data_IF_726109282044
#
_entry.id   IF_726109282044
#
_cell.length_a   1.000
_cell.length_b   1.000
_cell.length_c   1.000
_cell.angle_alpha   90.00
_cell.angle_beta   90.00
_cell.angle_gamma   90.00
#
_symmetry.space_group_name_H-M   'P 1'
#
loop_
_entity.id
_entity.type
_entity.pdbx_description
1 polymer ?
#
# COMPACT_ATOMS: atom_id res chain seq x y z
N UNK A 1 4.94 18.04 -2.54
CA UNK A 1 4.76 19.75 -3.58
C UNK A 1 5.93 20.68 -3.08
N UNK A 2 6.73 21.33 -3.31
CA UNK A 2 7.67 21.93 -3.04
C UNK A 2 7.03 23.99 -3.69
N UNK A 3 5.85 23.72 -3.61
CA UNK A 3 5.00 24.58 -3.22
C UNK A 3 5.09 25.80 -4.68
N UNK A 4 6.16 25.43 -5.83
CA UNK A 4 6.15 25.86 -7.00
C UNK A 4 4.98 25.42 -8.01
N UNK A 5 3.72 26.53 -8.00
CA UNK A 5 2.55 26.42 -8.65
C UNK A 5 3.25 25.19 -10.11
N UNK A 6 2.38 24.09 -10.10
CA UNK A 6 2.51 23.40 -11.21
C UNK A 6 2.16 23.34 -12.51
N UNK A 7 2.86 23.56 -13.41
CA UNK A 7 2.61 23.67 -14.73
C UNK A 7 1.42 22.32 -14.93
N UNK A 8 0.63 22.17 -15.87
CA UNK A 8 -0.31 20.89 -16.11
C UNK A 8 0.89 20.43 -17.00
N UNK A 9 1.28 18.97 -16.59
CA UNK A 9 2.52 18.11 -17.87
C UNK A 9 1.39 16.70 -17.74
N UNK A 10 1.13 16.10 -19.30
CA UNK A 10 1.08 14.82 -19.57
C UNK A 10 1.82 13.84 -19.36
N UNK A 11 1.37 13.01 -19.14
CA UNK A 11 1.89 11.35 -18.99
C UNK A 11 1.09 10.42 -19.65
N UNK A 12 1.48 8.92 -20.41
CA UNK A 12 0.87 8.38 -20.88
C UNK A 12 1.95 6.55 -20.87
N UNK A 13 1.15 5.68 -20.40
CA UNK A 13 2.04 4.80 -20.24
C UNK A 13 1.18 3.15 -20.61
N UNK A 14 2.35 2.28 -20.40
CA UNK A 14 1.32 0.72 -19.97
C UNK A 14 2.19 0.09 -19.23
N UNK A 15 2.87 0.82 -18.44
CA UNK A 15 3.64 -0.02 -16.88
C UNK A 15 3.19 -1.23 -16.34
N UNK A 16 1.57 -0.63 -15.79
CA UNK A 16 0.89 -1.81 -15.32
C UNK A 16 0.60 -3.16 -16.49
N UNK A 17 0.94 -3.26 -17.36
CA UNK A 17 0.36 -4.13 -17.75
C UNK A 17 1.21 -5.46 -17.18
N UNK A 18 0.43 -6.48 -17.02
CA UNK A 18 1.08 -7.72 -16.25
C UNK A 18 1.26 -8.98 -16.88
N UNK A 19 1.44 -9.83 -16.56
CA UNK A 19 2.12 -11.34 -17.00
C UNK A 19 2.23 -12.14 -15.66
N UNK A 20 1.27 -13.35 -15.71
CA UNK A 20 1.65 -14.26 -14.49
C UNK A 20 1.57 -15.47 -15.10
N UNK A 21 1.99 -16.30 -14.41
CA UNK A 21 1.81 -18.21 -14.31
C UNK A 21 1.47 -18.73 -12.85
N UNK A 22 0.56 -19.76 -13.83
CA UNK A 22 -0.13 -20.10 -12.28
C UNK A 22 0.01 -21.60 -12.58
N UNK A 23 0.44 -22.52 -11.63
CA UNK A 23 0.11 -23.87 -11.57
C UNK A 23 -0.64 -24.48 -10.36
N UNK A 24 -1.29 -25.87 -10.35
CA UNK A 24 -1.87 -26.25 -9.12
C UNK A 24 -1.59 -27.97 -9.63
N UNK A 25 -1.25 -28.78 -8.37
CA UNK A 25 -1.01 -30.01 -8.40
C UNK A 25 -1.77 -30.77 -7.08
N UNK A 26 -2.56 -31.59 -7.55
CA UNK A 26 -2.65 -32.72 -6.26
C UNK A 26 -1.70 -33.38 -6.58
N UNK A 27 -1.40 -33.98 -5.18
CA UNK A 27 0.07 -34.91 -4.98
C UNK A 27 -0.53 -36.20 -4.52
N UNK A 28 -0.04 -37.26 -5.16
CA UNK A 28 0.13 -38.19 -4.97
C UNK A 28 -0.66 -39.25 -3.26
N UNK A 29 0.18 -37.92 -2.05
CA UNK A 29 -0.45 -38.12 -1.10
C UNK A 29 -1.84 -37.60 -0.54
N UNK A 30 -2.65 -36.68 -1.53
CA UNK A 30 -3.41 -36.34 -1.30
C UNK A 30 -3.72 -34.57 -0.93
N UNK A 31 -2.12 -33.95 -0.55
CA UNK A 31 -1.88 -32.59 -0.56
C UNK A 31 -2.05 -32.29 -1.97
N UNK A 32 -1.86 -30.24 -1.86
CA UNK A 32 -1.82 -29.07 -2.81
C UNK A 32 -0.80 -28.64 -2.64
N UNK A 33 -0.40 -28.86 -4.10
CA UNK A 33 1.02 -27.45 -4.18
C UNK A 33 0.47 -26.68 -5.44
N UNK A 34 0.45 -25.45 -5.00
CA UNK A 34 0.30 -24.33 -5.91
C UNK A 34 1.64 -23.42 -6.20
N UNK A 35 1.73 -23.06 -7.32
CA UNK A 35 2.27 -21.84 -7.57
C UNK A 35 1.91 -20.32 -8.02
N UNK A 36 2.50 -19.56 -7.99
CA UNK A 36 2.16 -18.30 -8.69
C UNK A 36 2.81 -17.29 -9.00
N UNK A 37 3.08 -16.86 -10.34
CA UNK A 37 4.53 -15.81 -10.47
C UNK A 37 4.04 -14.88 -11.22
N UNK A 38 3.98 -13.16 -10.96
CA UNK A 38 3.46 -12.22 -11.64
C UNK A 38 4.42 -11.23 -11.72
N UNK A 39 4.65 -10.43 -12.84
CA UNK A 39 5.12 -9.13 -13.14
C UNK A 39 4.60 -8.10 -13.46
N UNK A 40 4.80 -7.01 -13.62
CA UNK A 40 5.00 -5.62 -13.84
C UNK A 40 5.71 -4.75 -14.50
N UNK A 41 5.79 -4.16 -15.20
CA UNK A 41 6.95 -2.85 -15.74
C UNK A 41 7.26 -1.74 -14.49
N UNK A 42 6.65 -1.51 -13.77
CA UNK A 42 6.67 -0.33 -12.80
C UNK A 42 8.15 -0.47 -12.46
N UNK A 43 9.38 -0.94 -12.61
CA UNK A 43 10.79 -0.53 -12.65
C UNK A 43 11.22 0.06 -13.44
N UNK A 44 11.58 1.43 -13.33
CA UNK A 44 12.26 2.68 -13.97
C UNK A 44 13.66 2.81 -13.72
N UNK A 45 14.83 1.89 -13.10
CA UNK A 45 15.97 1.60 -12.76
C UNK A 45 16.48 1.47 -14.37
N UNK A 46 15.78 0.96 -15.37
CA UNK A 46 16.53 0.45 -16.44
C UNK A 46 15.38 0.64 -17.61
N UNK A 47 14.30 1.82 -17.52
CA UNK A 47 13.68 2.11 -18.55
C UNK A 47 14.24 2.99 -19.60
N UNK A 48 13.81 3.03 -20.82
CA UNK A 48 14.19 4.06 -21.28
C UNK A 48 12.71 4.59 -22.59
N UNK A 49 12.08 6.06 -21.59
CA UNK A 49 11.23 6.61 -22.41
C UNK A 49 11.45 7.46 -23.41
N UNK A 50 12.31 7.87 -23.68
CA UNK A 50 12.85 8.44 -24.68
C UNK A 50 12.84 7.87 -25.93
N UNK A 51 13.36 6.50 -25.96
CA UNK A 51 13.92 5.91 -27.30
C UNK A 51 12.46 4.62 -27.65
N UNK A 52 12.62 4.06 -26.85
CA UNK A 52 11.09 3.49 -27.07
C UNK A 52 9.71 3.12 -26.24
N UNK A 53 10.54 3.66 -24.90
CA UNK A 53 9.04 3.72 -23.64
C UNK A 53 8.99 2.62 -22.99
N UNK A 54 10.20 1.72 -22.73
CA UNK A 54 10.85 0.45 -22.47
C UNK A 54 10.71 0.32 -21.33
N UNK A 55 10.42 -0.52 -20.08
CA UNK A 55 10.37 -0.30 -18.35
C UNK A 55 10.63 -1.70 -18.21
N UNK A 56 12.03 -1.51 -17.43
CA UNK A 56 12.02 -3.16 -16.51
C UNK A 56 11.21 -3.58 -15.73
N UNK A 57 10.85 -4.99 -16.35
CA UNK A 57 9.80 -6.25 -15.05
C UNK A 57 10.50 -5.94 -14.04
N UNK A 58 9.18 -6.15 -13.07
CA UNK A 58 9.46 -6.13 -11.52
C UNK A 58 8.37 -7.09 -11.20
N UNK A 59 9.31 -8.11 -10.21
CA UNK A 59 8.33 -9.31 -9.49
C UNK A 59 7.27 -8.60 -8.66
N UNK A 60 5.99 -8.86 -8.84
CA UNK A 60 5.24 -8.56 -7.85
C UNK A 60 4.60 -9.69 -7.10
N UNK A 61 4.34 -10.72 -7.37
CA UNK A 61 4.56 -12.02 -6.91
C UNK A 61 5.33 -13.22 -7.34
N UNK A 62 5.56 -13.68 -6.33
CA UNK A 62 6.59 -15.03 -6.50
C UNK A 62 6.47 -16.02 -5.15
N UNK A 63 5.65 -17.11 -5.04
CA UNK A 63 5.10 -17.37 -4.13
C UNK A 63 4.41 -18.84 -4.48
N UNK A 64 5.11 -19.84 -3.77
CA UNK A 64 4.21 -21.51 -3.76
C UNK A 64 3.33 -21.54 -2.21
N UNK A 65 2.39 -22.55 -2.95
CA UNK A 65 1.40 -23.07 -1.64
C UNK A 65 1.74 -24.25 -0.94
N UNK A 66 1.62 -24.92 -0.01
CA UNK A 66 1.22 -26.00 0.43
C UNK A 66 0.40 -25.95 1.41
N UNK A 67 -0.49 -27.01 1.28
CA UNK A 67 -1.77 -26.90 2.31
C UNK A 67 -2.33 -25.54 2.58
N UNK A 68 -1.99 -25.25 3.86
CA UNK A 68 -1.80 -24.22 4.47
C UNK A 68 -0.72 -23.18 4.78
N UNK A 69 -0.10 -23.51 3.91
CA UNK A 69 1.31 -22.60 3.89
C UNK A 69 1.25 -21.63 2.61
N UNK A 70 1.75 -20.69 2.90
CA UNK A 70 2.67 -20.10 1.33
C UNK A 70 4.01 -19.75 1.72
N UNK A 71 4.64 -19.46 1.03
CA UNK A 71 6.36 -18.86 1.02
C UNK A 71 6.47 -18.48 0.09
N UNK A 72 7.36 -16.98 -0.36
CA UNK A 72 7.55 -16.34 -1.33
C UNK A 72 6.95 -14.70 -1.15
N UNK A 73 7.23 -14.35 -2.34
CA UNK A 73 6.77 -12.63 -2.07
C UNK A 73 5.55 -12.59 -2.69
N UNK A 74 4.55 -11.96 -1.68
CA UNK A 74 3.12 -11.60 -1.96
C UNK A 74 2.42 -10.34 -1.20
N UNK A 75 1.16 -9.77 -1.42
CA UNK A 75 0.55 -8.78 -0.48
C UNK A 75 0.80 -9.22 0.78
N UNK A 76 1.37 -7.99 1.55
CA UNK A 76 1.43 -8.03 3.06
C UNK A 76 0.02 -8.53 3.99
N UNK A 77 0.64 -9.59 5.36
CA UNK A 77 -0.87 -10.36 6.12
C UNK A 77 -1.58 -9.00 6.61
N UNK A 78 -0.89 -8.00 6.76
CA UNK A 78 -1.34 -6.58 6.75
C UNK A 78 -2.54 -6.20 6.11
N UNK A 79 -2.28 -6.00 5.07
CA UNK A 79 -2.86 -5.65 3.53
C UNK A 79 -4.43 -6.54 3.77
N UNK A 80 -5.17 -5.94 3.37
CA UNK A 80 -6.79 -6.23 2.84
C UNK A 80 -7.21 -5.54 1.20
N UNK A 81 -6.44 -6.21 0.48
CA UNK A 81 -7.05 -6.33 -1.33
C UNK A 81 -7.80 -6.52 -1.57
N UNK A 82 -8.92 -7.22 -0.81
CA UNK A 82 -10.20 -6.92 -1.15
C UNK A 82 -11.09 -5.63 -0.70
N UNK A 83 -10.36 -5.38 0.43
CA UNK A 83 -11.04 -3.62 0.52
C UNK A 83 -10.37 -2.35 -0.14
N UNK A 84 -9.81 -2.87 -1.12
CA UNK A 84 -9.57 -1.91 -2.08
C UNK A 84 -10.42 -0.91 -2.97
N UNK A 85 -10.81 0.12 -3.10
CA UNK A 85 -11.65 0.98 -4.04
C UNK A 85 -11.27 0.54 -5.47
N UNK A 86 -12.24 0.84 -6.52
CA UNK A 86 -11.93 0.58 -7.68
C UNK A 86 -11.59 1.96 -8.21
N UNK A 87 -10.56 2.05 -8.08
CA UNK A 87 -10.72 3.40 -8.01
C UNK A 87 -9.07 3.32 -9.83
N UNK A 88 -8.69 4.08 -10.77
CA UNK A 88 -8.34 4.60 -11.95
C UNK A 88 -6.51 4.30 -11.81
N UNK A 89 -5.97 5.20 -10.48
CA UNK A 89 -5.14 5.30 -9.62
C UNK A 89 -4.85 3.46 -9.37
N UNK A 90 -3.54 3.26 -9.54
CA UNK A 90 -2.71 2.28 -8.88
C UNK A 90 -2.82 1.78 -7.82
N UNK A 91 -2.90 2.50 -6.50
CA UNK A 91 -3.34 2.24 -5.12
C UNK A 91 -4.27 2.71 -4.86
N UNK A 92 -5.44 3.98 -5.61
CA UNK A 92 -6.42 4.69 -5.08
C UNK A 92 -5.85 5.73 -4.29
N UNK A 93 -6.71 5.90 -2.99
CA UNK A 93 -6.16 7.43 -2.36
C UNK A 93 -4.66 6.76 -1.24
N UNK A 94 -3.99 6.76 -1.70
CA UNK A 94 -2.73 6.09 -1.64
C UNK A 94 -1.88 6.44 0.13
N UNK A 95 -2.40 7.89 0.29
CA UNK A 95 -2.35 8.71 1.46
C UNK A 95 -2.40 7.49 3.28
N UNK A 96 -3.76 6.86 2.69
CA UNK A 96 -4.12 6.29 3.76
C UNK A 96 -4.29 4.85 3.48
N UNK A 97 -3.81 3.87 2.47
CA UNK A 97 -4.03 3.19 2.33
C UNK A 97 -2.96 1.86 2.71
N UNK A 98 -3.03 0.73 2.90
CA UNK A 98 -2.10 -0.14 3.30
C UNK A 98 -1.84 -0.98 2.06
N UNK A 99 -0.59 -0.73 1.66
CA UNK A 99 -0.17 -1.42 0.62
C UNK A 99 1.23 -1.54 -0.27
N UNK A 100 1.16 -3.14 -0.14
CA UNK A 100 2.68 -3.45 -0.51
C UNK A 100 2.92 -4.73 -0.37
N UNK A 101 4.24 -5.59 -1.06
CA UNK A 101 4.47 -6.71 -0.71
C UNK A 101 5.89 -6.73 -0.37
N UNK A 102 5.97 -8.31 0.01
CA UNK A 102 7.63 -9.10 0.55
C UNK A 102 7.46 -10.17 0.52
N UNK A 103 8.42 -10.91 0.74
CA UNK A 103 8.63 -12.36 1.09
C UNK A 103 8.23 -12.65 2.54
N UNK A 104 7.50 -13.82 2.44
CA UNK A 104 7.07 -14.01 3.67
C UNK A 104 6.64 -15.82 3.76
N UNK A 105 6.80 -15.93 4.86
CA UNK A 105 5.96 -18.00 5.42
C UNK A 105 5.08 -16.92 6.03
N UNK A 106 3.31 -17.40 5.90
CA UNK A 106 1.99 -17.57 6.25
C UNK A 106 1.77 -18.53 5.97
N UNK A 107 0.88 -18.79 7.12
CA UNK A 107 0.14 -19.64 7.45
C UNK A 107 -1.30 -19.58 7.82
N UNK A 108 -2.39 -20.20 6.97
CA UNK A 108 -3.53 -19.50 6.96
C UNK A 108 -4.44 -21.52 7.59
N UNK A 109 -5.23 -20.58 8.99
CA UNK A 109 -6.50 -21.88 9.47
C UNK A 109 -7.66 -21.12 9.75
N UNK A 110 -8.68 -21.37 8.30
CA UNK A 110 -10.30 -20.82 8.50
C UNK A 110 -10.05 -19.64 8.56
N UNK A 111 -10.32 -18.79 9.07
CA UNK A 111 -10.44 -17.08 9.12
C UNK A 111 -8.99 -16.62 9.53
N UNK A 112 -8.20 -17.62 10.29
CA UNK A 112 -6.91 -16.53 10.63
C UNK A 112 -6.00 -17.00 9.90
N UNK A 113 -5.10 -15.92 9.38
CA UNK A 113 -3.85 -16.09 9.24
C UNK A 113 -2.50 -15.13 9.80
N UNK A 114 -1.25 -16.02 10.03
CA UNK A 114 -0.56 -15.64 11.10
C UNK A 114 0.72 -15.57 9.88
N UNK A 115 1.77 -14.94 10.10
CA UNK A 115 2.75 -14.64 9.29
C UNK A 115 4.02 -14.34 9.69
N UNK A 116 5.19 -14.47 9.32
CA UNK A 116 6.26 -13.94 9.49
C UNK A 116 6.76 -13.34 8.19
N UNK A 117 7.23 -12.24 8.32
CA UNK A 117 7.45 -10.93 6.88
C UNK A 117 8.65 -10.57 7.21
N UNK A 118 9.39 -10.36 5.77
CA UNK A 118 10.78 -9.33 5.52
C UNK A 118 10.91 -8.37 6.12
N UNK A 119 11.54 -7.69 7.02
CA UNK A 119 11.34 -6.53 8.06
C UNK A 119 12.26 -5.61 7.40
N UNK A 120 12.13 -4.08 7.28
CA UNK A 120 12.64 -3.28 6.89
C UNK A 120 12.19 -1.80 7.55
N UNK A 121 13.01 -1.01 8.21
CA UNK A 121 12.79 0.30 8.71
C UNK A 121 13.60 1.33 8.01
N UNK A 122 12.61 2.36 7.86
CA UNK A 122 13.04 3.87 7.46
C UNK A 122 12.86 4.55 8.61
N UNK A 123 14.30 5.13 8.70
CA UNK A 123 14.18 6.31 9.97
C UNK A 123 14.99 7.63 9.45
N UNK A 124 14.19 8.75 10.03
CA UNK A 124 15.04 10.38 9.69
C UNK A 124 15.91 10.63 10.95
N UNK A 125 16.60 11.51 9.98
CA UNK A 125 17.64 11.71 11.38
C UNK A 125 16.89 12.77 11.98
N UNK A 126 18.05 13.32 13.18
CA UNK A 126 17.24 14.07 13.88
C UNK A 126 17.83 15.59 13.41
N UNK A 127 16.47 16.39 13.89
CA UNK A 127 16.01 17.55 12.94
C UNK A 127 16.23 17.35 11.55
N UNK A 128 15.30 16.26 11.20
CA UNK A 128 15.24 16.34 9.24
C UNK A 128 16.83 15.84 8.79
N UNK A 129 18.17 15.28 9.29
CA UNK A 129 19.03 16.05 8.83
C UNK A 129 19.50 14.56 8.63
N UNK A 130 19.66 13.98 7.02
CA UNK A 130 19.68 12.75 6.75
C UNK A 130 18.13 11.94 6.63
N UNK A 131 18.47 10.92 6.11
CA UNK A 131 17.20 9.77 5.89
C UNK A 131 18.06 8.26 5.44
N UNK A 132 17.51 7.48 6.07
CA UNK A 132 17.59 6.18 5.30
C UNK A 132 16.28 5.54 5.34
N UNK A 133 16.14 4.91 3.96
CA UNK A 133 14.69 4.42 3.05
C UNK A 133 14.61 3.05 3.38
N UNK A 134 15.54 2.11 4.19
CA UNK A 134 16.17 1.03 4.12
C UNK A 134 17.05 0.52 5.01
N UNK A 135 16.80 0.17 6.40
CA UNK A 135 18.38 0.00 7.25
C UNK A 135 18.64 -0.78 6.72
N UNK A 136 17.99 -2.39 6.26
CA UNK A 136 18.91 -3.67 6.33
C UNK A 136 19.23 -4.15 7.39
N UNK A 137 18.68 -3.71 8.38
CA UNK A 137 19.73 -3.78 10.35
C UNK A 137 18.90 -4.84 10.47
N UNK A 138 17.25 -5.07 10.94
CA UNK A 138 16.52 -5.85 11.62
C UNK A 138 16.85 -6.86 11.89
N UNK A 139 16.58 -7.59 13.19
CA UNK A 139 16.94 -9.41 13.54
C UNK A 139 15.93 -9.78 13.52
N UNK A 140 14.92 -9.22 13.90
CA UNK A 140 13.41 -10.01 14.27
C UNK A 140 12.49 -9.49 12.80
N UNK A 141 12.41 -10.76 12.69
CA UNK A 141 11.25 -10.23 11.65
C UNK A 141 9.79 -9.60 11.77
N UNK A 142 9.06 -8.74 11.02
CA UNK A 142 7.65 -8.48 11.15
C UNK A 142 6.66 -9.47 11.24
N UNK A 143 5.84 -9.82 12.52
CA UNK A 143 5.02 -10.54 13.25
C UNK A 143 3.93 -9.95 12.70
N UNK A 144 2.87 -10.71 11.85
CA UNK A 144 1.18 -10.39 11.56
C UNK A 144 0.45 -11.69 11.65
N UNK A 145 -0.64 -10.99 12.62
CA UNK A 145 -1.86 -11.45 12.52
C UNK A 145 -3.15 -11.08 11.96
N UNK A 146 -3.87 -11.99 11.01
CA UNK A 146 -5.13 -11.60 10.57
C UNK A 146 -6.50 -12.17 10.65
N UNK A 147 -7.36 -11.58 11.33
CA UNK A 147 -8.53 -12.35 11.40
C UNK A 147 -9.75 -11.81 10.31
N UNK A 148 -10.20 -12.89 9.07
CA UNK A 148 -11.03 -12.54 7.57
C UNK A 148 -12.70 -12.83 8.33
N UNK A 149 -13.23 -12.21 8.03
CA UNK A 149 -14.87 -12.73 8.42
C UNK A 149 -15.55 -12.58 6.86
N UNK A 150 -16.52 -13.05 6.69
CA UNK A 150 -17.10 -12.88 5.10
C UNK A 150 -18.68 -13.84 4.93
N UNK A 151 -19.55 -12.82 4.63
CA UNK A 151 -20.97 -13.54 4.43
C UNK A 151 -22.27 -12.54 3.29
N UNK A 152 -23.24 -12.92 3.13
CA UNK A 152 -23.79 -12.47 2.35
C UNK A 152 -24.17 -10.62 2.02
N UNK A 153 -23.69 -10.46 3.70
CA UNK A 153 -23.55 -8.66 3.71
C UNK A 153 -22.31 -8.13 3.31
N UNK A 154 -21.51 -9.37 3.13
CA UNK A 154 -20.04 -8.76 2.40
C UNK A 154 -18.71 -9.69 3.71
N UNK A 155 -17.58 -8.73 3.69
CA UNK A 155 -16.34 -9.02 3.99
C UNK A 155 -15.86 -8.39 5.10
N UNK A 156 -15.07 -8.53 6.29
CA UNK A 156 -14.52 -7.69 7.21
C UNK A 156 -13.14 -8.64 7.75
N UNK A 157 -12.04 -7.49 7.70
CA UNK A 157 -10.86 -8.10 8.07
C UNK A 157 -10.22 -7.07 9.03
N UNK A 158 -9.51 -7.63 10.31
CA UNK A 158 -9.10 -7.31 11.35
C UNK A 158 -7.55 -7.88 11.31
N UNK A 159 -6.57 -6.62 10.99
CA UNK A 159 -4.87 -7.47 10.96
C UNK A 159 -4.04 -6.33 12.27
N UNK A 160 -3.39 -7.32 12.77
CA UNK A 160 -2.26 -6.36 14.02
C UNK A 160 -1.02 -6.99 13.54
N UNK A 161 -0.04 -6.14 13.55
CA UNK A 161 1.35 -6.21 13.24
C UNK A 161 2.67 -5.46 14.23
N UNK A 162 3.71 -6.38 14.98
CA UNK A 162 4.40 -6.29 15.52
C UNK A 162 5.67 -5.94 14.79
N UNK A 163 6.84 -5.22 15.58
CA UNK A 163 7.90 -4.56 14.16
C UNK A 163 8.94 -4.63 15.23
N UNK A 164 10.29 -4.87 14.84
CA UNK A 164 11.69 -4.07 15.40
C UNK A 164 11.46 -3.03 14.56
N UNK A 165 12.03 -1.77 15.22
CA UNK A 165 12.57 -0.80 14.29
C UNK A 165 14.32 -0.34 14.32
N UNK A 166 14.74 -0.82 13.19
CA UNK A 166 16.59 -0.63 13.94
C UNK A 166 17.32 0.20 13.22
N UNK A 167 18.23 0.43 13.41
CA UNK A 167 19.41 1.44 12.74
C UNK A 167 20.34 0.93 13.32
N UNK A 168 21.24 -0.27 12.55
CA UNK A 168 23.05 -0.14 12.98
C UNK A 168 24.14 0.89 11.78
N UNK A 169 24.22 1.72 12.07
CA UNK A 169 25.17 2.42 11.14
C UNK A 169 24.06 3.18 10.17
N UNK A 170 22.85 2.66 10.09
CA UNK A 170 22.05 3.06 8.13
C UNK A 170 21.93 4.90 8.43
N UNK A 171 22.30 5.16 9.60
CA UNK A 171 22.44 7.12 9.75
C UNK A 171 23.64 7.38 10.08
N UNK A 172 24.53 8.07 10.24
CA UNK A 172 25.83 8.70 11.32
C UNK A 172 25.60 8.73 12.75
N UNK A 173 26.14 8.08 13.44
CA UNK A 173 25.80 7.84 14.86
C UNK A 173 24.57 7.83 15.70
N UNK A 174 23.43 6.76 14.64
CA UNK A 174 22.88 5.63 15.04
C UNK A 174 22.77 4.51 14.88
N UNK A 175 23.15 3.87 16.47
CA UNK A 175 22.77 2.42 16.70
C UNK A 175 22.05 2.62 17.56
N UNK A 176 20.65 1.81 17.05
CA UNK A 176 19.07 2.11 18.22
C UNK A 176 18.33 1.20 17.50
N UNK A 177 17.63 0.34 18.44
CA UNK A 177 16.36 -0.27 18.01
C UNK A 177 15.19 0.18 19.11
N UNK A 178 13.95 0.47 18.79
CA UNK A 178 12.66 -0.03 19.20
C UNK A 178 11.83 -0.36 18.63
N UNK A 179 10.50 -0.55 19.56
CA UNK A 179 9.26 -1.36 18.62
C UNK A 179 8.15 -0.47 17.88
N UNK A 180 8.02 -1.14 17.01
CA UNK A 180 6.73 -0.32 15.73
C UNK A 180 5.70 -1.60 16.59
N UNK A 181 3.96 -1.04 16.18
CA UNK A 181 3.11 -1.76 16.03
C UNK A 181 2.00 -0.98 15.57
N UNK A 182 0.92 -2.37 14.98
CA UNK A 182 -0.21 -1.32 14.01
C UNK A 182 -1.57 -2.13 13.94
N UNK A 183 -2.56 -1.58 14.14
CA UNK A 183 -3.65 -2.19 13.80
C UNK A 183 -4.14 -1.68 12.66
N UNK A 184 -4.81 -2.98 11.76
CA UNK A 184 -5.75 -2.31 10.28
C UNK A 184 -7.37 -3.16 10.45
N UNK A 185 -8.39 -2.32 10.53
CA UNK A 185 -9.58 -2.79 10.41
C UNK A 185 -10.06 -2.42 8.80
N UNK A 186 -10.76 -3.41 7.99
CA UNK A 186 -11.19 -2.89 6.45
C UNK A 186 -12.14 -3.82 6.43
N UNK A 187 -12.99 -3.64 5.30
CA UNK A 187 -13.96 -4.32 4.65
C UNK A 187 -14.62 -3.84 3.62
N UNK A 188 -15.43 -4.71 2.90
CA UNK A 188 -16.52 -4.55 2.14
C UNK A 188 -17.79 -4.72 2.34
N UNK A 189 -18.98 -3.83 2.21
CA UNK A 189 -20.22 -4.13 2.40
C UNK A 189 -21.04 -3.83 1.37
N UNK A 190 -22.20 -4.86 1.33
CA UNK A 190 -23.02 -5.15 0.00
C UNK A 190 -24.00 -4.00 0.32
N UNK A 191 -24.42 -3.08 -0.42
CA UNK A 191 -25.73 -2.48 -0.81
C UNK A 191 -26.37 -2.41 -1.16
N UNK A 192 -27.78 -2.82 -1.12
CA UNK A 192 -28.64 -3.66 -2.27
C UNK A 192 -28.10 -4.48 -3.08
N UNK A 193 -28.71 -4.62 -4.23
CA UNK A 193 -28.46 -5.90 -5.00
C UNK A 193 -27.02 -5.62 -5.96
N UNK A 194 -26.63 -4.59 -5.79
CA UNK A 194 -25.48 -4.31 -7.05
C UNK A 194 -24.11 -3.25 -6.68
N UNK A 195 -24.75 -3.03 -5.58
CA UNK A 195 -23.27 -1.32 -4.98
C UNK A 195 -22.73 -2.01 -3.68
N UNK A 196 -21.26 -1.29 -3.70
CA UNK A 196 -21.13 -1.76 -2.44
C UNK A 196 -20.28 -0.66 -1.41
N UNK A 197 -20.01 -0.83 -0.47
CA UNK A 197 -18.81 0.36 0.30
C UNK A 197 -17.91 -0.36 0.60
N UNK A 198 -16.78 -0.11 0.47
CA UNK A 198 -15.10 -0.17 0.83
C UNK A 198 -14.49 0.71 1.60
N UNK A 199 -14.11 0.21 3.01
CA UNK A 199 -13.10 0.80 3.81
C UNK A 199 -12.00 0.13 4.25
N UNK A 200 -10.99 1.07 4.76
CA UNK A 200 -9.81 1.41 5.55
C UNK A 200 -9.41 1.75 6.45
N UNK A 201 -9.17 1.70 7.54
CA UNK A 201 -8.62 2.42 8.91
C UNK A 201 -7.53 1.64 9.39
N UNK A 202 -6.58 2.58 9.65
CA UNK A 202 -5.16 2.13 10.12
C UNK A 202 -4.64 2.71 10.84
N UNK A 203 -4.16 2.29 12.23
CA UNK A 203 -3.36 3.50 13.09
C UNK A 203 -2.41 2.32 13.21
N UNK A 204 -1.19 3.03 13.94
CA UNK A 204 0.40 2.42 14.66
C UNK A 204 1.29 3.18 14.63
N UNK A 205 2.22 2.74 16.05
CA UNK A 205 3.53 3.45 16.15
C UNK A 205 4.20 2.85 14.90
N UNK A 206 5.26 3.26 15.06
CA UNK A 206 6.35 3.10 13.68
C UNK A 206 5.71 2.34 12.38
N UNK A 207 4.67 2.77 11.89
CA UNK A 207 4.04 1.68 11.08
C UNK A 207 5.12 2.09 9.44
N UNK A 208 5.56 3.61 8.89
CA UNK A 208 6.31 3.93 8.00
C UNK A 208 5.85 3.39 6.76
N UNK A 209 6.36 2.36 5.82
CA UNK A 209 6.25 1.85 4.76
C UNK A 209 4.84 1.37 4.52
N UNK A 210 4.48 1.17 5.38
CA UNK A 210 2.83 0.21 5.81
C UNK A 210 1.69 1.03 5.65
N UNK A 211 1.93 2.14 5.80
CA UNK A 211 0.61 3.18 5.99
C UNK A 211 1.39 4.19 4.49
N UNK A 212 0.26 4.83 3.95
CA UNK A 212 0.61 6.27 2.99
C UNK A 212 1.51 5.70 2.09
N UNK A 213 2.07 4.22 1.30
CA UNK A 213 3.12 4.17 0.54
C UNK A 213 4.26 4.62 1.26
N UNK A 214 4.75 5.60 2.50
CA UNK A 214 5.72 5.81 2.68
C UNK A 214 5.06 7.50 2.83
N UNK A 215 4.23 8.09 3.46
CA UNK A 215 3.52 9.18 4.22
C UNK A 215 4.46 9.11 5.12
N UNK A 216 4.90 8.91 6.15
CA UNK A 216 6.34 9.10 6.93
C UNK A 216 7.14 8.27 7.10
N UNK A 217 8.32 8.24 7.96
CA UNK A 217 9.24 7.22 8.32
C UNK A 217 9.25 6.38 9.40
N UNK A 218 9.51 5.40 9.84
CA UNK A 218 8.81 4.55 10.98
C UNK A 218 9.38 5.14 12.31
N UNK A 219 10.74 5.93 12.06
CA UNK A 219 11.07 6.17 13.45
C UNK A 219 12.43 7.78 12.77
N UNK A 220 12.32 8.15 14.23
CA UNK A 220 13.03 9.34 14.37
C UNK A 220 14.30 8.86 14.84
N UNK A 221 15.17 9.33 14.68
CA UNK A 221 16.52 9.61 15.94
C UNK A 221 16.50 11.01 16.85
N UNK A 222 17.00 10.63 17.81
CA UNK A 222 17.04 11.38 18.59
C UNK A 222 18.62 12.43 18.64
N UNK A 223 18.77 13.27 19.16
CA UNK A 223 20.39 13.83 19.21
C UNK A 223 21.20 12.80 19.79
N UNK A 224 21.37 11.94 20.07
CA UNK A 224 22.14 10.63 21.10
C UNK A 224 22.06 9.52 19.94
N UNK A 225 21.30 9.62 19.17
CA UNK A 225 20.82 8.59 17.91
C UNK A 225 20.26 7.29 18.42
N UNK A 226 19.19 7.56 19.32
CA UNK A 226 17.97 6.89 19.86
C UNK A 226 17.04 7.09 19.04
N UNK A 227 16.47 6.38 18.49
CA UNK A 227 15.03 5.91 17.74
C UNK A 227 14.03 5.91 18.59
N UNK A 228 13.19 6.86 18.00
CA UNK A 228 11.43 7.03 18.51
C UNK A 228 11.07 6.51 17.54
N UNK A 229 10.13 6.01 17.39
CA UNK A 229 8.64 5.16 16.31
C UNK A 229 7.76 6.82 16.58
N UNK A 230 7.51 6.72 14.86
CA UNK A 230 6.59 7.73 14.47
C UNK A 230 4.91 7.56 14.85
N UNK A 231 3.91 8.02 15.17
CA UNK A 231 3.08 7.85 15.34
C UNK A 231 1.88 7.77 13.74
N UNK A 232 1.43 6.87 13.61
CA UNK A 232 0.52 7.33 12.09
C UNK A 232 -0.89 7.12 12.14
N UNK A 233 -1.57 7.33 11.52
CA UNK A 233 -3.69 7.19 11.55
C UNK A 233 -3.76 7.38 9.74
N UNK A 234 -4.41 6.29 9.17
CA UNK A 234 -4.81 7.15 7.94
C UNK A 234 -6.32 6.23 7.90
N UNK A 235 -7.55 6.73 7.32
CA UNK A 235 -8.99 6.00 6.91
C UNK A 235 -9.08 5.82 5.54
N UNK A 236 -10.01 5.46 4.64
CA UNK A 236 -10.59 5.93 3.28
C UNK A 236 -11.81 5.05 3.30
N UNK A 237 -13.22 5.85 2.72
CA UNK A 237 -14.34 5.24 1.97
C UNK A 237 -14.38 5.26 0.72
N UNK A 238 -15.10 4.15 0.03
CA UNK A 238 -15.20 4.37 -0.99
C UNK A 238 -16.62 4.17 -1.46
N UNK A 239 -17.39 4.74 -2.27
CA UNK A 239 -18.82 3.84 -2.59
C UNK A 239 -18.86 4.08 -4.03
N UNK A 240 -18.93 2.41 -4.38
CA UNK A 240 -19.38 1.72 -6.03
C UNK A 240 -20.85 1.83 -6.63
N UNK A 241 -21.48 2.81 -7.55
CA UNK A 241 -22.51 2.82 -7.86
C UNK A 241 -22.56 2.18 -9.09
N UNK A 242 -23.44 1.39 -9.50
CA UNK A 242 -23.62 0.47 -10.84
C UNK A 242 -24.95 1.50 -11.22
N UNK A 243 -24.52 2.16 -12.46
CA UNK A 243 -25.93 2.79 -13.29
C UNK A 243 -26.34 1.87 -14.27
N UNK A 244 -25.80 1.19 -14.49
CA UNK A 244 -26.33 -0.06 -15.58
C UNK A 244 -25.44 -1.14 -15.51
N UNK A 245 -25.41 -2.74 -16.43
CA UNK A 245 -24.78 -3.76 -16.43
C UNK A 245 -23.31 -3.37 -16.63
N UNK A 246 -23.10 -1.78 -17.60
CA UNK A 246 -22.16 -1.71 -18.05
C UNK A 246 -21.48 -0.51 -17.38
N UNK A 247 -22.05 0.62 -16.81
CA UNK A 247 -21.70 1.17 -16.19
C UNK A 247 -21.60 1.69 -15.05
N UNK A 248 -20.44 2.04 -14.15
CA UNK A 248 -20.05 2.08 -12.86
C UNK A 248 -19.35 3.16 -12.42
N UNK A 249 -19.54 3.93 -11.45
CA UNK A 249 -18.96 4.85 -10.95
C UNK A 249 -18.60 4.72 -9.65
N UNK A 250 -17.14 5.50 -9.09
CA UNK A 250 -16.68 5.42 -7.36
C UNK A 250 -16.50 6.76 -6.81
N UNK A 251 -16.99 6.82 -5.98
CA UNK A 251 -16.35 8.19 -4.99
C UNK A 251 -15.64 7.68 -4.19
N UNK A 252 -14.73 7.88 -3.86
CA UNK A 252 -13.80 7.59 -2.52
C UNK A 252 -13.05 8.84 -2.23
N UNK A 253 -12.78 8.97 -0.92
CA UNK A 253 -12.56 9.22 0.16
C UNK A 253 -11.12 9.36 0.83
N UNK A 254 -10.18 9.73 0.96
CA UNK A 254 -9.10 9.25 1.72
C UNK A 254 -8.22 10.27 2.61
N UNK A 255 -7.93 10.53 4.08
CA UNK A 255 -7.41 10.65 4.86
C UNK A 255 -7.10 10.23 5.90
N UNK A 256 -5.44 10.55 6.30
CA UNK A 256 -4.19 10.45 7.01
C UNK A 256 -3.69 11.82 7.66
N UNK A 257 -3.03 11.29 8.54
CA UNK A 257 -2.47 12.22 10.14
C UNK A 257 -1.11 11.56 10.21
N UNK A 258 -0.05 12.26 10.81
CA UNK A 258 1.47 12.04 11.20
C UNK A 258 1.44 12.76 12.69
N UNK A 259 1.78 12.41 13.53
CA UNK A 259 1.93 13.10 14.91
C UNK A 259 3.70 12.60 15.24
N UNK A 260 4.22 13.94 14.80
CA UNK A 260 5.66 14.07 14.37
C UNK A 260 5.90 14.79 15.82
N UNK A 261 6.84 14.56 16.27
CA UNK A 261 7.79 15.28 17.55
C UNK A 261 8.51 16.03 16.52
N UNK A 262 8.19 17.36 16.25
CA UNK A 262 8.99 18.33 15.37
C UNK A 262 10.24 18.69 15.91
N UNK A 263 10.74 18.64 17.09
CA UNK A 263 12.03 18.82 17.85
C UNK A 263 12.66 18.19 17.11
N UNK A 264 12.19 16.94 16.97
CA UNK A 264 13.36 15.51 16.26
C UNK A 264 12.91 15.35 14.96
N UNK A 265 11.54 15.69 14.43
CA UNK A 265 11.68 15.35 12.74
C UNK A 265 12.35 16.64 11.87
N UNK A 266 12.06 17.92 12.43
CA UNK A 266 11.84 19.22 12.02
C UNK A 266 10.37 19.44 11.28
N UNK A 267 10.20 20.25 10.50
CA UNK A 267 9.26 20.58 10.56
C UNK A 267 8.22 20.48 8.70
N UNK A 268 9.76 20.16 8.02
CA UNK A 268 9.61 19.79 6.63
C UNK A 268 8.89 18.36 6.39
N UNK A 269 8.17 17.99 7.31
CA UNK A 269 7.50 16.41 6.98
C UNK A 269 6.29 16.60 6.83
N UNK A 270 5.42 15.36 6.70
CA UNK A 270 3.97 15.46 6.08
C UNK A 270 3.20 15.57 7.68
N UNK A 271 2.33 16.25 7.75
CA UNK A 271 1.64 16.37 8.91
C UNK A 271 0.35 15.34 8.79
N UNK A 272 -0.17 16.01 7.19
CA UNK A 272 -2.14 15.54 6.91
C UNK A 272 -1.24 15.25 5.00
N UNK A 273 -2.82 14.46 4.82
CA UNK A 273 -2.56 14.16 3.72
C UNK A 273 -4.28 13.66 3.21
N UNK A 274 -4.73 14.31 2.48
CA UNK A 274 -6.11 13.95 1.58
C UNK A 274 -6.31 13.45 0.64
N UNK A 275 -7.22 13.10 -0.02
CA UNK A 275 -7.61 12.38 -1.39
C UNK A 275 -9.29 12.48 -1.54
N UNK A 276 -9.90 12.87 -2.81
CA UNK A 276 -11.22 12.44 -3.54
C UNK A 276 -10.89 12.07 -4.86
N UNK A 277 -11.22 11.34 -4.86
CA UNK A 277 -11.16 10.48 -5.89
C UNK A 277 -12.60 10.45 -6.86
N UNK A 278 -13.21 10.85 -8.26
CA UNK A 278 -14.10 10.52 -8.63
C UNK A 278 -14.02 9.83 -10.16
N UNK A 279 -14.96 8.59 -10.50
CA UNK A 279 -14.56 8.21 -11.71
C UNK A 279 -15.70 7.36 -12.35
N UNK A 280 -15.80 7.51 -13.56
CA UNK A 280 -16.79 6.56 -14.24
C UNK A 280 -15.93 5.51 -15.04
N UNK A 281 -16.77 4.13 -14.63
CA UNK A 281 -16.18 3.44 -15.75
C UNK A 281 -17.09 2.29 -16.52
N UNK A 282 -16.36 2.12 -17.70
CA UNK A 282 -17.74 1.49 -19.46
C UNK A 282 -16.95 -0.04 -19.12
N UNK A 283 -17.52 -1.01 -19.06
CA UNK A 283 -17.53 -2.44 -19.61
C UNK A 283 -17.90 -2.93 -20.60
N UNK A 284 -17.93 -2.53 -21.82
CA UNK A 284 -18.63 -3.02 -23.43
C UNK A 284 -18.46 -4.66 -23.09
N UNK A 285 -17.40 -5.29 -22.87
CA UNK A 285 -17.61 -6.73 -22.94
C UNK A 285 -16.90 -7.45 -21.80
N UNK A 286 -17.35 -8.56 -21.40
CA UNK A 286 -15.96 -9.08 -20.05
C UNK A 286 -14.96 -8.76 -20.10
N UNK A 287 -14.27 -8.52 -19.00
CA UNK A 287 -12.74 -8.39 -18.73
C UNK A 287 -12.05 -6.90 -20.21
N UNK A 288 -13.05 -6.02 -20.70
CA UNK A 288 -12.87 -5.32 -21.56
C UNK A 288 -13.45 -3.77 -20.51
N UNK A 289 -12.47 -3.05 -19.59
CA UNK A 289 -12.86 -1.83 -19.25
C UNK A 289 -11.96 -0.51 -19.73
N UNK A 290 -12.79 0.47 -19.68
CA UNK A 290 -12.80 2.03 -19.91
C UNK A 290 -13.05 2.94 -18.82
N UNK A 291 -11.66 3.49 -18.58
CA UNK A 291 -11.90 4.52 -17.06
C UNK A 291 -12.00 6.24 -17.68
N UNK A 292 -12.60 6.77 -16.69
CA UNK A 292 -11.92 8.00 -16.24
C UNK A 292 -12.28 8.67 -15.06
N UNK A 293 -10.84 9.35 -14.95
CA UNK A 293 -11.18 9.77 -12.90
C UNK A 293 -10.63 11.08 -12.94
N UNK A 294 -11.04 11.54 -11.86
CA UNK A 294 -10.39 13.04 -11.63
C UNK A 294 -10.17 13.00 -10.28
N UNK A 295 -9.33 13.32 -9.65
CA UNK A 295 -8.61 12.61 -8.42
C UNK A 295 -8.23 14.67 -7.93
N UNK A 296 -8.41 14.86 -6.54
CA UNK A 296 -7.90 15.83 -5.83
C UNK A 296 -6.97 15.69 -4.54
N UNK A 297 -5.87 16.01 -4.68
CA UNK A 297 -5.33 15.76 -3.14
C UNK A 297 -4.77 16.52 -2.65
N UNK A 298 -4.43 17.03 -1.28
CA UNK A 298 -3.99 18.02 -0.63
C UNK A 298 -2.78 17.12 0.19
N UNK A 299 -1.66 17.43 0.66
CA UNK A 299 -0.95 17.73 1.57
C UNK A 299 0.14 18.74 2.08
N UNK A 300 -0.07 19.07 3.51
CA UNK A 300 0.62 19.29 4.49
C UNK A 300 1.80 18.91 5.28
N UNK A 301 2.90 20.26 5.97
CA UNK A 301 3.56 19.46 6.67
C UNK A 301 3.28 20.68 7.65
N UNK A 302 4.44 20.38 8.60
CA UNK A 302 4.22 20.96 9.69
C UNK A 302 4.80 21.80 10.31
N UNK A 303 5.28 22.51 8.92
CA UNK A 303 5.80 23.99 9.06
C UNK A 303 4.32 24.82 8.74
N UNK A 304 2.91 24.31 8.16
CA UNK A 304 2.03 25.11 7.88
C UNK A 304 2.04 25.35 6.17
N UNK A 305 2.99 24.64 5.63
CA UNK A 305 2.64 24.88 4.04
C UNK A 305 2.23 23.67 3.32
N UNK A 306 1.71 23.57 2.41
CA UNK A 306 0.73 22.76 1.84
C UNK A 306 1.11 23.07 0.32
N UNK A 307 0.16 21.76 -0.15
CA UNK A 307 0.13 21.49 -1.82
C UNK A 307 -0.76 20.83 -2.17
N UNK A 308 -1.82 21.37 -3.72
CA UNK A 308 -2.53 20.50 -3.92
C UNK A 308 -2.24 20.32 -5.27
N UNK A 309 -3.20 18.48 -5.59
CA UNK A 309 -2.98 17.53 -6.58
C UNK A 309 -4.33 18.00 -7.53
N UNK A 310 -4.36 18.35 -8.90
CA UNK A 310 -5.07 18.53 -9.50
C UNK A 310 -4.90 16.98 -11.03
N UNK A 311 -5.57 15.74 -11.41
CA UNK A 311 -5.37 14.80 -12.26
C UNK A 311 -6.38 14.56 -12.42
N UNK A 312 -6.50 14.32 -14.35
CA UNK A 312 -7.22 13.51 -14.69
C UNK A 312 -6.82 12.60 -15.47
N UNK A 313 -7.25 11.14 -15.33
CA UNK A 313 -6.41 10.26 -15.28
C UNK A 313 -7.58 9.29 -16.31
N UNK A 314 -7.06 9.07 -17.82
CA UNK A 314 -7.76 7.85 -18.53
C UNK A 314 -6.82 6.45 -18.51
N UNK A 315 -7.96 5.50 -18.76
CA UNK A 315 -7.33 3.80 -18.73
C UNK A 315 -8.40 3.11 -19.46
N UNK A 316 -7.65 2.21 -20.25
CA UNK A 316 -8.14 0.82 -20.43
C UNK A 316 -7.37 0.10 -20.08
N UNK A 317 -8.22 -1.09 -19.95
CA UNK A 317 -7.88 -2.48 -19.36
C UNK A 317 -8.52 -3.66 -20.01
N UNK A 318 -7.69 -4.46 -20.36
CA UNK A 318 -8.25 -5.67 -21.09
C UNK A 318 -7.36 -7.24 -19.88
N UNK A 319 -8.33 -8.10 -19.66
CA UNK A 319 -7.98 -9.33 -18.82
C UNK A 319 -7.69 -10.34 -20.18
N UNK A 320 -6.93 -11.08 -20.43
CA UNK A 320 -7.12 -12.55 -21.06
C UNK A 320 -7.76 -13.53 -20.06
#
# INVERSE_FOLDING_TARGET
>A
SDGSGGEAYFDAHVKESRINFKSTHNLDNGDKLGTFLEMDFHNSAQGNEILSNSWSPRIRHAFFTYNKWLVGQTWWTFFNVGALPENLDFIGPAESTVFGRQPMIRYTNGPWQFAVENPETSVRGYEGVGRSTASGDNRIPDLVARYNMSGDWGSFSAAGILRELRCDGCLAGVDDSTSGYGVSLSGTHKIGSRDDFRWMATMGSGLGRYLGTFLTDAAVADANGNLKAIDSWGVFGSYRHFWTDQWRSNLTLGYSEVDNDTALTGTAVTSEASSIHVNLIYSPAPKLDFGVELMFANREVESGADGDLTRLQFSAKYAY
#
